data_IF_327047438564
#
_entry.id   IF_327047438564
#
_cell.length_a   1.000
_cell.length_b   1.000
_cell.length_c   1.000
_cell.angle_alpha   90.00
_cell.angle_beta   90.00
_cell.angle_gamma   90.00
#
_symmetry.space_group_name_H-M   'P 1'
#
loop_
_entity.id
_entity.type
_entity.pdbx_description
1 polymer ?
#
# COMPACT_ATOMS: atom_id res chain seq x y z
N UNK A 1 13.91 21.78 -1.72
CA UNK A 1 13.85 20.38 -2.42
C UNK A 1 14.05 19.88 -1.40
N UNK A 2 14.43 19.48 -0.39
CA UNK A 2 15.04 18.01 0.22
C UNK A 2 13.82 18.20 1.45
N UNK A 3 13.32 19.09 1.91
CA UNK A 3 11.85 19.10 2.91
C UNK A 3 10.30 18.49 2.05
N UNK A 4 10.35 18.24 0.16
CA UNK A 4 9.29 17.98 0.18
C UNK A 4 9.76 16.09 -0.21
N UNK A 5 10.95 15.92 -0.35
CA UNK A 5 11.28 14.30 -0.21
C UNK A 5 10.92 13.75 1.15
N UNK A 6 11.47 14.55 1.67
CA UNK A 6 10.88 13.68 3.42
C UNK A 6 9.72 13.62 3.58
N UNK A 7 8.98 15.02 3.25
CA UNK A 7 7.13 14.52 3.43
C UNK A 7 6.44 13.84 2.64
N UNK A 8 7.06 13.43 1.20
CA UNK A 8 6.55 11.95 0.46
C UNK A 8 6.81 11.00 1.16
N UNK A 9 8.29 10.85 1.48
CA UNK A 9 8.67 9.43 1.78
C UNK A 9 8.20 8.99 3.05
N UNK A 10 8.42 10.22 4.02
CA UNK A 10 6.93 9.71 5.45
C UNK A 10 5.56 9.33 5.00
N UNK A 11 4.84 9.87 4.11
CA UNK A 11 3.96 9.84 3.74
C UNK A 11 3.78 8.20 3.24
N UNK A 12 4.50 7.60 2.19
CA UNK A 12 4.76 6.46 2.25
C UNK A 12 4.84 5.65 2.91
N UNK A 13 5.97 5.85 3.93
CA UNK A 13 6.06 4.63 4.86
C UNK A 13 5.07 4.53 6.04
N UNK A 14 4.53 5.70 5.85
CA UNK A 14 3.08 5.52 6.95
C UNK A 14 1.74 4.71 6.46
N UNK A 15 2.06 4.86 5.10
CA UNK A 15 0.64 3.88 4.65
C UNK A 15 1.26 2.52 4.14
N UNK A 16 2.49 2.26 4.24
CA UNK A 16 2.89 1.10 4.10
C UNK A 16 3.14 0.15 5.22
N UNK A 17 3.60 0.84 6.91
CA UNK A 17 3.40 -0.20 7.86
C UNK A 17 2.19 -0.52 8.08
N UNK A 18 0.83 0.07 7.95
CA UNK A 18 -0.61 -0.04 8.32
C UNK A 18 -0.93 -0.89 7.27
N UNK A 19 -0.38 -1.19 6.11
CA UNK A 19 -0.71 -2.45 4.78
C UNK A 19 0.13 -3.70 5.19
N UNK A 20 1.54 -3.19 5.75
CA UNK A 20 2.35 -5.00 6.22
C UNK A 20 1.62 -5.18 7.19
N UNK A 21 1.31 -4.61 8.42
CA UNK A 21 0.40 -4.85 9.60
C UNK A 21 -1.10 -5.62 9.49
N UNK A 22 -1.71 -5.54 8.46
CA UNK A 22 -3.17 -5.91 8.30
C UNK A 22 -2.84 -6.90 7.13
N UNK A 23 -1.94 -7.15 6.50
CA UNK A 23 -1.22 -8.29 5.79
C UNK A 23 -1.13 -9.59 6.43
N UNK A 24 -0.23 -9.17 7.78
CA UNK A 24 0.24 -10.18 8.97
C UNK A 24 -0.89 -10.71 9.61
N UNK A 25 -1.73 -9.73 10.04
CA UNK A 25 -3.24 -10.37 10.87
C UNK A 25 -3.87 -11.10 9.80
N UNK A 26 -3.97 -11.23 8.73
CA UNK A 26 -5.00 -11.85 7.54
C UNK A 26 -4.28 -12.85 7.51
N UNK A 27 -3.14 -13.54 7.42
CA UNK A 27 -2.36 -14.46 6.72
C UNK A 27 -2.83 -15.36 8.51
N UNK A 28 -2.61 -14.99 9.68
CA UNK A 28 -2.75 -15.12 10.88
C UNK A 28 -4.12 -15.98 11.30
N UNK A 29 -4.96 -14.95 10.77
CA UNK A 29 -6.40 -15.37 10.94
C UNK A 29 -6.78 -16.69 9.97
N UNK A 30 -6.18 -16.17 8.80
CA UNK A 30 -6.35 -17.98 7.95
C UNK A 30 -6.26 -19.13 8.66
N UNK A 31 -4.69 -19.22 9.35
CA UNK A 31 -4.84 -19.98 9.64
C UNK A 31 -5.31 -20.70 11.04
N UNK A 32 -6.35 -19.87 11.57
CA UNK A 32 -6.85 -19.94 12.89
C UNK A 32 -8.09 -20.37 13.02
N UNK A 33 -8.95 -20.80 11.53
CA UNK A 33 -10.02 -20.24 11.20
C UNK A 33 -9.99 -21.85 10.12
N UNK A 34 -11.64 -22.80 10.18
CA UNK A 34 -11.13 -23.80 9.04
C UNK A 34 -12.60 -23.58 8.04
N UNK A 35 -13.43 -22.34 8.74
CA UNK A 35 -14.58 -21.55 8.18
C UNK A 35 -14.42 -21.70 6.49
N UNK A 36 -14.50 -22.07 5.24
CA UNK A 36 -14.30 -21.87 4.14
C UNK A 36 -14.50 -20.45 3.97
N UNK A 37 -15.77 -19.77 4.29
CA UNK A 37 -16.43 -18.59 4.30
C UNK A 37 -15.55 -17.37 4.90
N UNK A 38 -14.86 -17.92 5.96
CA UNK A 38 -13.94 -16.55 6.37
C UNK A 38 -13.19 -16.67 5.79
N UNK A 39 -12.64 -17.89 5.30
CA UNK A 39 -11.13 -18.16 4.48
C UNK A 39 -11.12 -17.45 2.98
N UNK A 40 -12.33 -17.42 2.40
CA UNK A 40 -12.31 -16.70 1.28
C UNK A 40 -12.83 -15.38 1.20
N UNK A 41 -13.37 -14.72 2.71
CA UNK A 41 -13.19 -13.37 2.54
C UNK A 41 -11.80 -12.80 3.00
N UNK A 42 -11.22 -13.27 3.76
CA UNK A 42 -9.71 -12.86 4.21
C UNK A 42 -8.45 -13.17 2.92
N UNK A 43 -8.85 -13.95 2.28
CA UNK A 43 -8.28 -13.78 0.63
C UNK A 43 -8.65 -12.75 0.06
N UNK A 44 -9.37 -12.55 -0.19
CA UNK A 44 -10.04 -10.91 -0.95
C UNK A 44 -9.19 -10.20 -0.43
N UNK A 45 -9.40 -9.87 1.00
CA UNK A 45 -8.93 -8.80 1.64
C UNK A 45 -7.37 -8.14 1.61
N UNK A 46 -6.69 -9.61 1.65
CA UNK A 46 -5.47 -10.02 0.96
C UNK A 46 -4.76 -9.77 -0.37
N UNK A 47 -5.57 -9.90 -1.27
CA UNK A 47 -5.25 -9.64 -2.68
C UNK A 47 -5.80 -7.86 -3.00
N UNK A 48 -6.79 -7.43 -2.64
CA UNK A 48 -6.88 -6.13 -2.21
C UNK A 48 -5.47 -5.02 -1.64
N UNK A 49 -5.05 -5.58 -0.76
CA UNK A 49 -3.58 -5.14 -0.37
C UNK A 49 -2.31 -4.48 -1.19
N UNK A 50 -2.49 -6.28 -2.01
CA UNK A 50 -1.48 -6.28 -3.21
C UNK A 50 -1.44 -5.26 -4.08
N UNK A 51 -2.94 -4.86 -4.65
CA UNK A 51 -3.12 -4.40 -5.85
C UNK A 51 -3.44 -2.39 -5.27
N UNK A 52 -3.95 -2.52 -4.17
CA UNK A 52 -3.67 -1.21 -3.47
C UNK A 52 -1.86 -0.51 -3.50
N UNK A 53 -1.00 -1.63 -2.95
CA UNK A 53 0.05 -1.28 -3.14
C UNK A 53 0.88 -0.75 -4.28
N UNK A 54 0.68 -1.93 -5.05
CA UNK A 54 1.11 -1.39 -6.52
C UNK A 54 0.33 -0.40 -7.86
N UNK A 55 -0.91 -0.04 -6.83
CA UNK A 55 -1.38 1.10 -7.82
C UNK A 55 -0.90 2.38 -7.04
N UNK A 56 -1.02 2.78 -5.85
CA UNK A 56 -0.38 3.65 -5.25
C UNK A 56 0.72 4.25 -5.73
N UNK A 57 2.04 2.96 -5.35
CA UNK A 57 2.81 3.03 -6.17
C UNK A 57 3.35 3.63 -7.60
N UNK A 58 2.67 3.04 -8.26
CA UNK A 58 2.24 3.73 -10.07
C UNK A 58 1.78 5.10 -9.69
N UNK A 59 0.49 5.59 -9.01
CA UNK A 59 0.34 6.80 -8.94
C UNK A 59 1.07 8.15 -8.49
N UNK A 60 2.12 7.46 -7.73
CA UNK A 60 2.95 8.31 -6.80
C UNK A 60 4.02 8.94 -7.53
N UNK A 61 4.28 7.52 -8.75
CA UNK A 61 5.43 7.63 -9.55
C UNK A 61 4.95 8.69 -11.10
N UNK A 62 3.73 8.79 -11.03
CA UNK A 62 2.98 9.87 -12.06
C UNK A 62 2.90 10.90 -11.61
N UNK A 63 2.36 11.08 -10.21
CA UNK A 63 2.40 12.36 -9.29
C UNK A 63 4.34 12.85 -9.71
N UNK A 64 4.77 12.36 -9.04
CA UNK A 64 6.32 12.67 -9.45
C UNK A 64 6.62 13.26 -10.82
N UNK A 65 6.54 12.80 -11.82
CA UNK A 65 6.77 12.49 -12.96
C UNK A 65 6.07 14.20 -13.71
N UNK A 66 4.82 14.38 -13.38
CA UNK A 66 4.38 15.83 -13.48
C UNK A 66 4.91 16.81 -12.65
N UNK A 67 5.41 16.65 -11.12
CA UNK A 67 5.96 17.97 -10.68
C UNK A 67 7.16 17.97 -11.06
N UNK A 68 7.97 16.87 -11.66
CA UNK A 68 9.69 17.09 -12.06
C UNK A 68 9.41 18.15 -13.55
N UNK A 69 8.24 17.61 -14.32
CA UNK A 69 7.87 18.34 -15.80
C UNK A 69 7.30 20.00 -15.20
N UNK A 70 6.36 20.45 -14.25
CA UNK A 70 6.81 21.91 -14.02
C UNK A 70 7.60 22.68 -13.49
N UNK A 71 8.51 21.58 -12.78
CA UNK A 71 9.76 22.18 -12.36
C UNK A 71 10.60 23.03 -13.82
N UNK A 72 10.75 22.50 -14.98
CA UNK A 72 11.28 22.63 -16.09
C UNK A 72 10.99 23.89 -16.84
N UNK A 73 9.48 24.34 -16.36
CA UNK A 73 8.98 25.46 -17.29
C UNK A 73 9.01 26.56 -15.95
#
# INVERSE_FOLDING_TARGET
>A
MILFYLKYFSSCLYDIAPEQKARVTYENLILLTDDPLVKDTLKFLREREIVHFQRFGEGLRLAEEVDQRKRYF
#
